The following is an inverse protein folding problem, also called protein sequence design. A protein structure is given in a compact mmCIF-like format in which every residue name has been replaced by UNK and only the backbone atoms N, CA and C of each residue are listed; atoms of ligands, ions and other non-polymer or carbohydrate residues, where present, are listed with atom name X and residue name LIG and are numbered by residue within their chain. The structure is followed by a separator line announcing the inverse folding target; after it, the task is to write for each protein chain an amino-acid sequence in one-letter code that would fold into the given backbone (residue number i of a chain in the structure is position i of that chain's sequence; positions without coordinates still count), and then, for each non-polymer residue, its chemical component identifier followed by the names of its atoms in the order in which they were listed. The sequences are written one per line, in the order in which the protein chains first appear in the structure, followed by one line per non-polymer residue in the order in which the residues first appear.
data_IF_163705556269
#
_entry.id   IF_163705556269
#
_cell.length_a   1.000
_cell.length_b   1.000
_cell.length_c   1.000
_cell.angle_alpha   90.00
_cell.angle_beta   90.00
_cell.angle_gamma   90.00
#
_symmetry.space_group_name_H-M   'P 1'
#
loop_
_entity.id
_entity.type
_entity.pdbx_description
1 polymer ?
#
# COMPACT_ATOMS: atom_id res chain seq x y z
N UNK A 1 -7.17 10.51 5.46
CA UNK A 1 -8.57 11.39 4.39
C UNK A 1 -8.96 10.58 3.19
N UNK A 2 -10.12 10.43 2.64
CA UNK A 2 -10.85 9.77 1.82
C UNK A 2 -10.19 9.84 0.77
N UNK A 3 -9.90 9.44 0.12
CA UNK A 3 -8.92 9.35 -1.20
C UNK A 3 -7.52 9.24 -1.09
N UNK A 4 -7.23 9.93 0.25
CA UNK A 4 -5.52 9.95 0.31
C UNK A 4 -4.96 8.62 0.98
N UNK A 5 -6.08 8.18 1.40
CA UNK A 5 -5.36 6.85 2.42
C UNK A 5 -4.35 6.10 1.68
N UNK A 6 -5.21 5.63 0.54
CA UNK A 6 -4.18 4.84 -0.31
C UNK A 6 -2.79 5.43 -0.90
N UNK A 7 -2.56 6.20 -0.78
CA UNK A 7 -0.92 6.48 -1.14
C UNK A 7 -0.33 7.09 0.30
N UNK A 8 -1.38 7.17 1.32
CA UNK A 8 -0.26 7.55 2.75
C UNK A 8 -0.11 5.83 2.66
N UNK A 9 -0.68 4.68 2.76
CA UNK A 9 -0.25 3.55 2.95
C UNK A 9 0.70 2.92 2.47
N UNK A 10 0.88 3.22 1.04
CA UNK A 10 1.50 2.80 0.06
C UNK A 10 2.82 3.31 0.66
N UNK A 11 2.98 4.69 0.77
CA UNK A 11 4.46 5.24 1.64
C UNK A 11 4.51 4.87 3.06
N UNK A 12 3.81 4.91 3.32
CA UNK A 12 3.88 3.70 4.72
C UNK A 12 5.08 2.55 4.34
N UNK A 13 3.78 1.60 4.00
CA UNK A 13 4.58 0.14 2.67
C UNK A 13 6.24 0.39 2.77
N UNK A 14 6.56 1.70 1.76
CA UNK A 14 7.88 1.75 1.07
C UNK A 14 8.81 2.16 2.43
N UNK A 15 8.47 2.86 3.24
CA UNK A 15 9.25 3.29 4.42
C UNK A 15 9.83 2.13 5.22
N UNK A 16 8.65 0.87 4.94
CA UNK A 16 8.60 -0.63 5.77
C UNK A 16 9.31 -0.95 5.38
N UNK A 17 9.31 -1.35 3.87
CA UNK A 17 10.02 -2.41 3.24
C UNK A 17 11.54 -2.04 2.97
N UNK A 18 12.06 -0.75 2.94
CA UNK A 18 13.31 0.58 3.10
C UNK A 18 13.98 -0.24 4.59
N UNK A 19 13.28 0.07 5.82
CA UNK A 19 13.27 -0.11 7.30
C UNK A 19 14.12 -2.04 7.45
N UNK A 20 13.05 -2.57 6.83
CA UNK A 20 13.15 -3.92 6.91
C UNK A 20 14.14 -4.88 6.25
N UNK A 21 14.74 -4.07 5.10
CA UNK A 21 15.32 -4.53 4.25
C UNK A 21 14.51 -5.66 2.99
N UNK A 22 13.21 -6.03 3.31
CA UNK A 22 12.04 -6.44 2.35
C UNK A 22 12.35 -6.32 1.06
N UNK A 23 11.13 -6.82 -0.06
CA UNK A 23 11.61 -6.66 -1.18
C UNK A 23 10.27 -6.32 -2.06
N UNK A 24 9.60 -6.81 -1.61
CA UNK A 24 7.86 -7.32 -1.94
C UNK A 24 6.70 -6.65 -1.16
N UNK A 25 5.33 -5.90 -1.37
CA UNK A 25 4.56 -5.75 -0.41
C UNK A 25 3.47 -6.08 -1.31
N UNK A 26 2.32 -6.41 -0.63
CA UNK A 26 0.61 -6.23 -1.11
C UNK A 26 0.31 -5.08 -0.07
N UNK A 27 -0.38 -4.29 -0.92
CA UNK A 27 -1.31 -3.03 -0.38
C UNK A 27 -2.84 -3.48 -0.90
N UNK A 28 -3.67 -2.96 -0.08
CA UNK A 28 -5.31 -3.57 0.06
C UNK A 28 -6.07 -2.57 0.52
N UNK A 29 -7.09 -2.20 -0.11
CA UNK A 29 -8.54 -1.39 0.77
C UNK A 29 -9.87 -1.70 -0.02
N UNK A 30 -10.02 -1.29 1.12
CA UNK A 30 -11.95 -1.63 0.70
C UNK A 30 -12.67 -0.77 0.25
N UNK A 31 -13.43 -0.61 -0.74
CA UNK A 31 -14.33 0.85 -1.15
C UNK A 31 -15.82 0.56 -1.15
N UNK A 32 -16.67 1.49 -1.43
CA UNK A 32 -18.02 1.81 -1.15
C UNK A 32 -18.40 0.38 -2.53
N UNK A 33 -19.81 0.12 -1.76
CA UNK A 33 -20.48 -0.49 -2.69
C UNK A 33 -19.53 -2.01 -2.96
N UNK A 34 -19.06 -2.55 -1.91
CA UNK A 34 -18.82 -3.79 -2.54
C UNK A 34 -17.40 -4.02 -3.37
N UNK A 35 -16.33 -2.63 -3.32
CA UNK A 35 -15.45 -3.05 -3.75
C UNK A 35 -14.18 -3.12 -3.59
N UNK A 36 -12.92 -3.59 -4.04
CA UNK A 36 -11.67 -3.41 -3.35
C UNK A 36 -10.62 -3.03 -4.43
N UNK A 37 -9.77 -2.36 -3.93
CA UNK A 37 -8.03 -2.85 -4.57
C UNK A 37 -6.73 -3.09 -4.05
N UNK A 38 -6.70 -3.53 -5.08
CA UNK A 38 -5.04 -4.49 -4.58
C UNK A 38 -3.90 -4.03 -5.18
N UNK A 39 -2.70 -3.53 -4.53
CA UNK A 39 -1.24 -3.05 -5.30
C UNK A 39 0.19 -3.86 -4.94
N UNK A 40 0.28 -4.54 -5.81
CA UNK A 40 2.26 -4.74 -5.24
C UNK A 40 3.45 -4.25 -6.04
N UNK A 41 3.64 -3.97 -5.09
CA UNK A 41 5.12 -3.17 -5.19
C UNK A 41 6.36 -3.78 -5.06
N UNK A 42 7.71 -3.61 -5.53
CA UNK A 42 8.68 -4.15 -5.58
C UNK A 42 9.75 -2.98 -5.16
N UNK A 43 10.66 -3.09 -4.24
CA UNK A 43 11.54 -1.92 -3.77
C UNK A 43 12.95 -2.36 -4.82
N UNK A 44 13.53 -1.21 -5.21
CA UNK A 44 14.32 -1.16 -6.24
C UNK A 44 15.84 -0.87 -5.41
#
# INVERSE_FOLDING_TARGET
PLGATGAMILGTVLDELERTGKETALVTLCVGAGMGTATVIQRV
#
